data_IF_170156983095
#
_entry.id   IF_170156983095
#
_cell.length_a   1.000
_cell.length_b   1.000
_cell.length_c   1.000
_cell.angle_alpha   90.00
_cell.angle_beta   90.00
_cell.angle_gamma   90.00
#
_symmetry.space_group_name_H-M   'P 1'
#
loop_
_entity.id
_entity.type
_entity.pdbx_description
1 polymer ?
#
# COMPACT_ATOMS: atom_id res chain seq x y z
N UNK A 1 -5.16 -1.24 -10.77
CA UNK A 1 -5.09 -2.01 -9.65
C UNK A 1 -5.07 -3.53 -9.75
N UNK A 2 -6.25 -3.87 -9.89
CA UNK A 2 -6.22 -5.51 -10.46
C UNK A 2 -5.55 -6.17 -11.45
N UNK A 3 -5.28 -5.31 -12.57
CA UNK A 3 -4.40 -5.97 -14.44
C UNK A 3 -2.85 -5.43 -13.87
N UNK A 4 -2.60 -5.16 -12.76
CA UNK A 4 -1.06 -4.74 -12.79
C UNK A 4 -0.06 -5.65 -11.44
N UNK A 5 0.54 -6.73 -11.83
CA UNK A 5 0.79 -7.30 -10.56
C UNK A 5 1.85 -6.89 -9.87
N UNK A 6 1.74 -6.91 -8.32
CA UNK A 6 1.62 -8.16 -7.89
C UNK A 6 0.36 -8.22 -7.35
N UNK A 7 -0.74 -7.64 -7.52
CA UNK A 7 -1.68 -7.53 -7.06
C UNK A 7 -2.95 -8.33 -8.11
N UNK A 8 -2.35 -8.61 -8.93
CA UNK A 8 -3.02 -9.02 -10.65
C UNK A 8 -4.31 -10.46 -9.30
N UNK A 9 -5.32 -10.34 -10.21
CA UNK A 9 -6.39 -11.02 -9.59
C UNK A 9 -6.95 -11.60 -7.70
N UNK A 10 -6.09 -10.13 -7.03
CA UNK A 10 -5.91 -10.50 -6.05
C UNK A 10 -7.31 -9.26 -5.32
N UNK A 11 -7.93 -8.25 -5.96
CA UNK A 11 -8.74 -7.72 -5.22
C UNK A 11 -10.53 -8.57 -6.14
N UNK A 12 -11.51 -7.95 -5.76
CA UNK A 12 -13.28 -8.09 -5.81
C UNK A 12 -13.15 -7.54 -6.77
N UNK A 13 -13.76 -7.84 -8.19
CA UNK A 13 -14.32 -7.30 -9.19
C UNK A 13 -15.50 -7.49 -9.55
N UNK A 14 -16.22 -8.57 -8.76
CA UNK A 14 -17.46 -8.74 -8.71
C UNK A 14 -17.61 -9.31 -7.58
N UNK A 15 -19.29 -8.73 -6.60
CA UNK A 15 -19.48 -9.00 -5.20
C UNK A 15 -19.61 -10.27 -5.10
N UNK A 16 -19.65 -11.40 -5.50
CA UNK A 16 -20.11 -12.65 -5.79
C UNK A 16 -18.51 -13.57 -5.03
N UNK A 17 -17.28 -13.00 -5.53
CA UNK A 17 -16.34 -13.29 -5.39
C UNK A 17 -15.71 -13.66 -3.57
N UNK A 18 -16.25 -14.85 -3.32
CA UNK A 18 -15.74 -14.85 -1.72
C UNK A 18 -14.51 -15.12 -1.19
N UNK A 19 -13.76 -15.16 -1.92
CA UNK A 19 -11.80 -15.54 -1.47
C UNK A 19 -11.05 -14.46 -1.74
N UNK A 20 -11.87 -13.26 -2.43
CA UNK A 20 -11.30 -11.99 -2.84
C UNK A 20 -10.45 -10.76 -2.00
N UNK A 21 -9.57 -10.11 -1.85
CA UNK A 21 -10.05 -8.97 -0.94
C UNK A 21 -10.57 -7.81 -1.27
N UNK A 22 -12.18 -7.75 -0.49
CA UNK A 22 -12.89 -6.35 -0.79
C UNK A 22 -11.99 -5.19 -1.02
N UNK A 23 -12.25 -4.92 -2.32
CA UNK A 23 -12.31 -3.54 -2.87
C UNK A 23 -12.27 -2.13 -2.21
N UNK A 24 -13.87 -1.70 -1.62
CA UNK A 24 -14.20 -0.87 -1.03
C UNK A 24 -13.39 -0.26 0.54
N UNK A 25 -13.18 -1.42 1.05
CA UNK A 25 -12.53 -1.39 2.38
C UNK A 25 -11.18 -0.57 2.24
N UNK A 26 -10.12 -1.02 1.71
CA UNK A 26 -9.39 -0.61 1.27
C UNK A 26 -9.36 0.80 0.65
N UNK A 27 -10.17 0.80 -0.33
CA UNK A 27 -10.28 2.25 -1.34
C UNK A 27 -10.33 3.16 -0.77
N UNK A 28 -12.07 3.19 0.59
CA UNK A 28 -12.04 4.19 1.74
C UNK A 28 -10.95 4.55 2.25
N UNK A 29 -10.49 3.65 3.40
CA UNK A 29 -9.38 3.81 4.45
C UNK A 29 -7.79 4.17 3.77
N UNK A 30 -7.55 3.26 3.11
CA UNK A 30 -6.17 3.38 2.98
C UNK A 30 -5.80 4.12 1.76
N UNK A 31 -6.46 4.30 0.24
CA UNK A 31 -6.29 4.61 -0.58
C UNK A 31 -6.56 6.16 -0.80
N UNK A 32 -7.98 6.24 -0.56
CA UNK A 32 -8.15 7.75 -0.05
C UNK A 32 -7.05 8.78 0.15
N UNK A 33 -7.18 8.66 1.82
CA UNK A 33 -5.56 9.12 2.15
C UNK A 33 -3.98 9.15 1.78
N UNK A 34 -3.87 8.39 0.26
CA UNK A 34 -2.83 8.65 0.63
C UNK A 34 -2.66 9.22 -1.58
N UNK A 35 -4.43 9.11 -1.97
CA UNK A 35 -3.97 10.02 -3.46
C UNK A 35 -4.70 11.52 -3.17
N UNK A 36 -4.88 12.17 -2.03
CA UNK A 36 -5.23 13.25 -1.53
C UNK A 36 -4.22 14.44 -2.56
N UNK A 37 -4.97 15.12 -2.54
CA UNK A 37 -4.33 16.50 -3.18
C UNK A 37 -3.81 17.74 -2.10
N UNK A 38 -3.76 17.10 -1.01
CA UNK A 38 -3.24 18.24 0.15
C UNK A 38 -2.74 17.12 1.40
N UNK A 39 -1.87 17.95 2.03
CA UNK A 39 -1.34 17.16 3.50
C UNK A 39 -0.12 17.09 3.18
N UNK A 40 1.51 16.81 3.92
CA UNK A 40 2.47 16.31 3.61
C UNK A 40 2.63 14.78 3.77
N UNK A 41 1.36 13.43 3.44
CA UNK A 41 1.43 12.44 3.43
C UNK A 41 0.91 11.86 2.49
N UNK A 42 0.48 12.49 1.61
CA UNK A 42 -0.04 11.94 -0.07
C UNK A 42 1.28 11.72 -1.18
N UNK A 43 0.68 11.29 -1.50
CA UNK A 43 1.64 11.02 -2.82
C UNK A 43 1.67 12.49 -3.99
N UNK A 44 0.40 13.08 -3.84
CA UNK A 44 1.16 14.54 -4.62
C UNK A 44 1.94 15.55 -3.61
N UNK A 45 1.73 15.13 -2.73
CA UNK A 45 2.84 15.83 -1.51
C UNK A 45 4.70 15.61 -2.02
N UNK A 46 4.57 14.48 -2.73
CA UNK A 46 6.15 13.97 -2.88
C UNK A 46 6.28 13.69 -4.79
N UNK A 47 5.36 13.81 -5.68
CA UNK A 47 5.15 14.10 -6.80
C UNK A 47 5.68 15.12 -7.64
N UNK A 48 7.02 14.90 -7.75
CA UNK A 48 8.03 15.96 -8.46
C UNK A 48 7.31 16.32 -10.33
N UNK A 49 6.28 16.00 -10.53
CA UNK A 49 5.56 16.80 -11.44
C UNK A 49 5.83 18.60 -11.42
N UNK A 50 5.84 18.81 -12.58
CA UNK A 50 6.13 20.01 -12.61
C UNK A 50 4.62 21.11 -12.69
N UNK A 51 4.02 20.26 -13.63
CA UNK A 51 2.67 20.52 -13.68
C UNK A 51 1.50 20.39 -12.32
N UNK A 52 1.99 19.92 -11.80
CA UNK A 52 1.09 19.26 -10.55
C UNK A 52 -0.15 20.13 -9.85
N UNK A 53 0.60 21.43 -9.72
CA UNK A 53 -0.34 22.29 -9.14
C UNK A 53 -1.62 22.78 -10.31
N UNK A 54 -1.81 22.63 -11.04
CA UNK A 54 -2.83 22.12 -12.00
C UNK A 54 -3.73 20.99 -11.96
N UNK A 55 -3.42 20.24 -10.89
CA UNK A 55 -4.72 19.15 -10.87
C UNK A 55 -5.81 20.01 -9.77
N UNK A 56 -5.56 20.38 -9.18
CA UNK A 56 -6.05 21.69 -8.15
C UNK A 56 -7.31 22.37 -9.15
N UNK A 57 -7.02 22.88 -10.47
CA UNK A 57 -8.19 23.39 -11.27
C UNK A 57 -8.80 22.40 -11.60
N UNK A 58 -8.96 21.19 -11.33
CA UNK A 58 -10.60 19.98 -11.59
C UNK A 58 -10.51 20.02 -13.30
N UNK A 59 -10.15 20.37 -14.32
CA UNK A 59 -10.41 20.27 -15.34
C UNK A 59 -9.42 19.44 -16.59
N UNK A 60 -8.07 18.97 -15.62
CA UNK A 60 -7.09 18.34 -16.57
C UNK A 60 -7.34 17.34 -16.48
N UNK A 61 -7.69 16.34 -17.28
CA UNK A 61 -7.91 14.86 -17.42
C UNK A 61 -6.74 13.99 -17.75
N UNK A 62 -5.98 14.44 -18.79
CA UNK A 62 -4.18 13.98 -19.16
C UNK A 62 -3.64 13.74 -18.00
N UNK A 63 -3.36 15.11 -17.26
CA UNK A 63 -2.52 15.53 -15.70
C UNK A 63 -3.30 14.32 -14.51
N UNK A 64 -5.03 14.49 -14.86
CA UNK A 64 -4.84 13.19 -13.46
C UNK A 64 -4.71 12.14 -13.82
N UNK A 65 -5.09 11.23 -15.13
CA UNK A 65 -4.69 10.30 -15.33
C UNK A 65 -3.02 9.87 -15.59
N UNK A 66 -2.32 10.86 -15.31
CA UNK A 66 -0.75 10.56 -15.25
C UNK A 66 -0.27 10.33 -13.52
N UNK A 67 -1.52 11.28 -12.78
CA UNK A 67 -1.57 11.29 -11.48
C UNK A 67 -1.59 9.90 -10.99
N UNK A 68 -2.63 9.26 -11.70
CA UNK A 68 -3.57 8.13 -10.96
C UNK A 68 -2.17 7.06 -11.38
N UNK A 69 -1.63 7.08 -12.60
CA UNK A 69 -0.63 6.60 -12.80
C UNK A 69 0.80 6.30 -12.13
N UNK A 70 1.12 7.64 -11.66
CA UNK A 70 1.68 7.61 -10.54
C UNK A 70 1.38 6.79 -9.33
N UNK A 71 0.88 7.44 -8.68
CA UNK A 71 0.28 6.51 -7.39
C UNK A 71 -0.27 5.26 -7.49
N UNK A 72 -0.56 4.74 -8.74
CA UNK A 72 -0.27 3.31 -8.96
C UNK A 72 0.60 2.42 -9.06
N UNK A 73 1.57 3.13 -9.56
CA UNK A 73 3.10 2.72 -9.60
C UNK A 73 3.73 2.71 -8.06
N UNK A 74 3.75 3.63 -7.62
CA UNK A 74 4.34 3.73 -6.54
C UNK A 74 3.53 2.87 -5.77
N UNK A 75 2.05 2.53 -5.24
CA UNK A 75 1.20 1.26 -4.71
C UNK A 75 1.97 -0.11 -4.68
N UNK A 76 2.21 -0.23 -6.19
CA UNK A 76 2.66 -1.26 -7.07
C UNK A 76 4.00 -1.44 -6.76
N UNK A 77 4.81 -0.88 -6.81
CA UNK A 77 6.43 -0.69 -6.00
C UNK A 77 6.35 -1.50 -4.95
N UNK A 78 5.66 -0.74 -3.68
CA UNK A 78 5.55 -1.12 -2.16
C UNK A 78 5.32 -2.34 -2.22
N UNK A 79 3.66 -2.90 -2.76
CA UNK A 79 3.18 -3.67 -2.66
C UNK A 79 4.19 -5.30 -3.21
N UNK A 80 4.78 -4.63 -4.37
CA UNK A 80 5.80 -5.96 -5.01
C UNK A 80 7.19 -6.29 -4.31
N UNK A 81 7.26 -5.40 -3.31
CA UNK A 81 8.83 -5.30 -2.31
C UNK A 81 8.34 -6.11 -1.10
N UNK A 82 6.96 -5.89 -0.65
CA UNK A 82 5.96 -6.85 0.72
C UNK A 82 6.42 -7.90 0.01
N UNK A 83 5.42 -8.43 -1.08
CA UNK A 83 5.33 -9.75 -1.85
C UNK A 83 6.95 -10.69 -1.83
N UNK A 84 8.07 -9.91 -2.32
CA UNK A 84 9.03 -10.29 -2.54
C UNK A 84 9.88 -10.59 -1.12
N UNK A 85 9.42 -10.10 0.11
CA UNK A 85 10.16 -10.20 1.33
C UNK A 85 9.21 -11.19 2.53
N UNK A 86 8.09 -12.09 1.42
CA UNK A 86 7.33 -13.06 2.46
C UNK A 86 7.77 -14.18 1.67
N UNK A 87 7.16 -15.55 2.50
CA UNK A 87 6.92 -16.65 2.10
C UNK A 87 5.95 -16.74 1.28
N UNK A 88 6.06 -17.23 -0.44
CA UNK A 88 5.08 -17.14 -0.95
C UNK A 88 3.81 -18.24 -1.21
N UNK A 89 3.83 -18.83 0.03
CA UNK A 89 2.68 -19.36 0.73
C UNK A 89 1.67 -18.49 1.90
N UNK A 90 2.32 -17.34 2.13
CA UNK A 90 1.72 -16.16 3.28
C UNK A 90 0.77 -15.56 1.96
N UNK A 91 1.69 -14.97 0.73
CA UNK A 91 0.54 -14.50 -0.34
C UNK A 91 -0.62 -15.01 -0.72
N UNK A 92 -1.61 -14.93 0.14
CA UNK A 92 -2.50 -15.68 -0.17
C UNK A 92 -4.30 -15.00 0.87
N UNK A 93 -5.34 -15.12 0.03
CA UNK A 93 -6.51 -14.74 1.37
C UNK A 93 -7.48 -15.53 1.69
N UNK A 94 -6.79 -17.31 1.47
CA UNK A 94 -7.05 -18.55 1.45
C UNK A 94 -7.43 -18.62 3.38
N UNK A 95 -8.69 -18.76 4.05
CA UNK A 95 -8.72 -18.31 5.31
C UNK A 95 -8.12 -19.70 6.10
N UNK A 96 -8.02 -21.11 5.47
CA UNK A 96 -7.40 -21.88 5.92
C UNK A 96 -5.97 -21.89 6.19
N UNK A 97 -4.96 -20.61 5.56
CA UNK A 97 -3.88 -20.26 5.75
C UNK A 97 -3.99 -19.35 6.87
N UNK A 98 -3.24 -19.75 7.96
CA UNK A 98 -3.19 -18.79 9.30
C UNK A 98 -2.41 -17.93 9.54
N UNK A 99 -1.44 -17.65 8.37
CA UNK A 99 -0.27 -16.81 8.39
C UNK A 99 -0.70 -16.31 6.61
N UNK A 100 -1.80 -15.95 6.25
CA UNK A 100 -2.23 -15.48 4.86
C UNK A 100 -2.43 -13.58 5.44
N UNK A 101 -1.57 -12.79 4.29
CA UNK A 101 -1.44 -11.70 4.39
C UNK A 101 -2.45 -10.93 3.48
N UNK A 102 -3.28 -11.58 2.48
CA UNK A 102 -4.24 -10.68 1.84
C UNK A 102 -5.37 -10.71 2.59
N UNK A 103 -5.42 -10.19 3.82
CA UNK A 103 -6.75 -10.07 4.67
C UNK A 103 -7.15 -7.81 4.17
N UNK A 104 -8.34 -7.47 4.29
CA UNK A 104 -8.41 -6.05 4.92
C UNK A 104 -7.90 -5.29 5.58
N UNK A 105 -7.24 -5.88 6.79
CA UNK A 105 -6.69 -5.32 7.70
C UNK A 105 -4.99 -4.89 7.92
N UNK A 106 -4.45 -6.01 7.29
CA UNK A 106 -3.25 -6.23 6.88
C UNK A 106 -2.86 -5.41 5.76
N UNK A 107 -3.81 -5.49 4.73
CA UNK A 107 -3.87 -4.71 3.08
C UNK A 107 -3.66 -2.74 3.88
N UNK A 108 -4.54 -2.96 4.78
CA UNK A 108 -5.04 -1.03 5.31
C UNK A 108 -3.75 -0.65 5.85
N UNK A 109 -3.03 -1.95 6.64
CA UNK A 109 -2.15 -1.73 7.97
C UNK A 109 -0.92 -1.50 6.85
N UNK A 110 -0.39 -2.13 5.75
CA UNK A 110 0.55 -1.54 4.83
C UNK A 110 0.49 -0.46 4.39
N UNK A 111 -0.91 -0.29 3.49
CA UNK A 111 -1.24 1.17 3.03
C UNK A 111 -1.19 2.25 3.59
N UNK A 112 -1.55 2.35 5.40
CA UNK A 112 -0.99 3.09 6.12
C UNK A 112 0.77 3.39 6.24
N UNK A 113 1.17 2.50 6.72
CA UNK A 113 2.95 2.00 6.65
C UNK A 113 3.18 3.37 5.53
N UNK A 114 2.89 3.09 4.13
CA UNK A 114 3.36 3.72 3.06
C UNK A 114 2.78 4.61 2.97
N UNK A 115 2.14 5.26 3.64
CA UNK A 115 1.66 6.95 4.35
C UNK A 115 2.58 7.60 5.11
N UNK A 116 3.09 6.90 6.32
CA UNK A 116 4.16 6.73 6.84
C UNK A 116 5.33 7.56 6.16
N UNK A 117 4.95 6.20 5.29
CA UNK A 117 6.95 6.63 4.65
C UNK A 117 6.98 8.02 3.85
N UNK A 118 5.69 7.97 3.11
CA UNK A 118 5.21 9.58 2.47
C UNK A 118 5.57 10.96 3.62
N UNK A 119 5.01 10.50 4.54
CA UNK A 119 5.25 11.51 5.37
C UNK A 119 6.85 12.35 5.90
N UNK A 120 7.45 11.28 6.03
CA UNK A 120 8.83 11.40 5.95
C UNK A 120 9.91 11.23 5.13
N UNK A 121 9.18 11.59 3.91
CA UNK A 121 10.30 11.59 2.58
C UNK A 121 11.07 10.36 2.56
N UNK A 122 10.49 9.20 2.74
CA UNK A 122 11.05 7.89 2.94
C UNK A 122 10.72 6.90 1.43
N UNK A 123 10.06 6.99 0.51
CA UNK A 123 9.92 6.83 -0.60
C UNK A 123 10.77 6.45 -1.38
N UNK A 124 11.18 5.54 -1.97
CA UNK A 124 12.13 4.80 -2.75
C UNK A 124 11.71 3.38 -3.72
N UNK A 125 12.53 2.78 -4.46
CA UNK A 125 12.97 1.65 -5.23
C UNK A 125 12.43 0.59 -4.79
N UNK A 126 12.11 -0.50 -5.60
CA UNK A 126 11.84 -1.68 -5.16
C UNK A 126 12.79 -2.12 -4.74
N UNK A 127 14.43 -1.96 -4.84
CA UNK A 127 15.56 -2.77 -4.02
C UNK A 127 14.86 -1.72 -2.37
N UNK A 128 15.31 -0.56 -2.58
CA UNK A 128 15.49 -0.27 -1.07
C UNK A 128 14.06 -0.68 -0.47
N UNK A 129 12.89 -0.54 -0.62
CA UNK A 129 12.02 -1.51 0.29
C UNK A 129 12.25 -3.09 0.26
N UNK A 130 12.53 -3.76 -0.50
CA UNK A 130 13.08 -5.08 -0.36
C UNK A 130 14.11 -4.96 0.53
N UNK A 131 15.26 -4.20 0.38
CA UNK A 131 16.29 -4.15 2.04
C UNK A 131 15.84 -3.79 3.17
N UNK A 132 14.33 -3.22 3.37
CA UNK A 132 14.06 -2.15 4.49
C UNK A 132 13.30 -3.98 5.44
N UNK A 133 12.70 -3.92 4.36
CA UNK A 133 11.49 -5.44 4.49
C UNK A 133 11.94 -6.43 4.44
N UNK A 134 13.54 -6.96 4.04
CA UNK A 134 13.88 -8.03 4.35
C UNK A 134 13.70 -9.23 5.38
N UNK A 135 13.12 -8.91 6.37
CA UNK A 135 12.61 -9.83 7.76
C UNK A 135 11.59 -9.57 7.87
N UNK A 136 10.47 -9.29 6.82
CA UNK A 136 9.08 -9.16 7.01
C UNK A 136 8.52 -10.28 7.07
N UNK A 137 8.91 -11.89 6.77
CA UNK A 137 8.37 -13.18 6.75
C UNK A 137 8.26 -12.97 8.56
N UNK A 138 8.65 -13.04 9.42
CA UNK A 138 9.22 -12.63 10.59
C UNK A 138 8.07 -11.87 11.55
N UNK A 139 7.29 -11.02 10.53
CA UNK A 139 6.68 -10.61 11.60
C UNK A 139 5.48 -10.68 11.98
N UNK A 140 4.83 -10.80 13.04
CA UNK A 140 3.61 -11.11 13.83
C UNK A 140 2.53 -10.39 13.60
N UNK A 141 2.24 -10.77 12.00
CA UNK A 141 0.51 -10.16 11.80
C UNK A 141 -0.81 -10.76 12.77
N UNK A 142 -0.61 -11.57 13.84
CA UNK A 142 -1.62 -12.22 14.26
C UNK A 142 -1.94 -11.60 14.96
N UNK A 143 -0.64 -10.67 16.00
CA UNK A 143 -1.17 -10.06 17.25
C UNK A 143 -2.19 -8.64 17.07
N UNK A 144 -2.29 -8.62 15.84
CA UNK A 144 -3.24 -6.95 15.43
C UNK A 144 -4.81 -7.67 15.41
N UNK A 145 -5.81 -7.20 16.09
CA UNK A 145 -7.42 -7.46 15.74
C UNK A 145 -7.32 -6.29 14.04
N UNK A 146 -8.04 -6.69 13.69
CA UNK A 146 -9.07 -5.68 12.60
C UNK A 146 -8.84 -4.93 12.38
N UNK A 147 -9.48 -4.06 13.46
CA UNK A 147 -9.22 -2.61 13.70
C UNK A 147 -7.84 -2.28 14.16
N UNK A 148 -7.00 -2.58 14.45
CA UNK A 148 -5.81 -2.23 14.74
C UNK A 148 -4.89 -2.00 13.54
N UNK A 149 -5.13 -2.21 12.71
CA UNK A 149 -4.31 -1.53 11.18
C UNK A 149 -3.29 -0.23 11.16
N UNK A 150 -3.99 0.82 12.07
CA UNK A 150 -2.82 1.71 12.23
C UNK A 150 -1.82 1.62 13.62
N UNK A 151 -1.83 0.96 14.44
CA UNK A 151 -0.92 0.35 15.02
C UNK A 151 -0.13 -0.71 14.75
N UNK A 152 -0.66 -1.73 13.98
CA UNK A 152 0.15 -2.35 12.96
C UNK A 152 1.11 -1.27 11.20
N UNK A 153 0.62 -0.76 10.91
CA UNK A 153 1.46 0.25 10.40
C UNK A 153 2.15 1.06 10.95
N UNK A 154 2.39 1.62 12.12
CA UNK A 154 3.54 2.10 13.20
C UNK A 154 4.63 1.22 13.70
N UNK A 155 4.13 0.03 13.93
CA UNK A 155 5.34 -1.03 14.26
C UNK A 155 6.02 -1.43 13.20
N UNK A 156 4.89 -1.48 11.97
CA UNK A 156 5.93 -1.60 10.26
C UNK A 156 6.94 -0.88 10.25
N UNK A 157 6.45 0.07 10.40
CA UNK A 157 7.50 1.43 10.19
C UNK A 157 8.39 1.85 11.13
N UNK A 158 8.12 1.62 12.18
CA UNK A 158 9.16 1.44 13.27
C UNK A 158 10.39 0.39 13.40
N UNK A 159 9.56 -0.87 13.05
CA UNK A 159 10.82 -2.23 12.69
C UNK A 159 11.91 -1.93 12.04
N UNK A 160 10.92 -1.79 10.43
CA UNK A 160 11.82 -2.27 9.10
C UNK A 160 12.42 -0.83 8.92
N UNK A 161 12.17 0.61 8.73
CA UNK A 161 12.17 2.52 7.99
C UNK A 161 12.77 2.97 9.22
N UNK A 162 12.64 3.33 10.80
CA UNK A 162 12.73 4.31 11.28
C UNK A 162 14.35 4.13 11.86
N UNK A 163 15.05 2.71 12.23
CA UNK A 163 16.06 2.06 12.73
C UNK A 163 17.42 2.06 11.55
N UNK A 164 17.39 2.83 10.29
CA UNK A 164 18.02 2.81 9.21
C UNK A 164 18.90 4.25 8.75
N UNK A 165 19.05 4.97 9.49
CA UNK A 165 19.69 6.46 9.16
C UNK A 165 20.71 6.06 9.69
#
# INVERSE_FOLDING_TARGET
MNSRSPLEGCFEEYFFEKDKVKTMSIVSYGLKPLVKLSGNDSFYSVWSDSEKSDLLKEDDRPLLEKYIDYCSGQICIFMSAVKASMSSSHWTSDKKCKERILTTSIINGLVICLRLLIQNNMITDFAGYKRSLGKLSSFNFSQYKSSQYAAMARDLYATYFETKQ
#
